data_IF_954805944198
#
_entry.id   IF_954805944198
#
_cell.length_a   1.000
_cell.length_b   1.000
_cell.length_c   1.000
_cell.angle_alpha   90.00
_cell.angle_beta   90.00
_cell.angle_gamma   90.00
#
_symmetry.space_group_name_H-M   'P 1'
#
loop_
_entity.id
_entity.type
_entity.pdbx_description
1 polymer ?
#
# COMPACT_ATOMS: atom_id res chain seq x y z
N UNK A 1 -28.05 -2.86 -25.75
CA UNK A 1 -28.85 -1.81 -25.06
C UNK A 1 -28.52 -2.03 -23.46
N UNK A 2 -30.14 -3.36 -23.77
CA UNK A 2 -30.73 -3.82 -22.92
C UNK A 2 -29.81 -4.37 -21.84
N UNK A 3 -28.75 -5.53 -22.33
CA UNK A 3 -27.87 -5.67 -21.10
C UNK A 3 -26.76 -4.46 -20.32
N UNK A 4 -26.88 -3.45 -20.84
CA UNK A 4 -26.01 -2.35 -20.13
C UNK A 4 -27.31 -1.65 -18.84
N UNK A 5 -28.13 -1.45 -18.81
CA UNK A 5 -29.23 -1.62 -18.51
C UNK A 5 -29.58 -2.33 -17.02
N UNK A 6 -29.23 -3.81 -17.35
CA UNK A 6 -29.40 -4.86 -16.54
C UNK A 6 -28.13 -5.17 -15.55
N UNK A 7 -26.90 -4.39 -16.07
CA UNK A 7 -25.81 -4.20 -15.29
C UNK A 7 -25.43 -3.16 -14.32
N UNK A 8 -26.14 -2.32 -14.30
CA UNK A 8 -26.07 -1.16 -13.85
C UNK A 8 -26.48 -1.11 -12.14
N UNK A 9 -27.47 -1.67 -11.91
CA UNK A 9 -28.09 -1.71 -10.53
C UNK A 9 -28.09 -3.20 -9.62
N UNK A 10 -26.72 -3.77 -10.15
CA UNK A 10 -26.13 -4.90 -9.79
C UNK A 10 -24.86 -4.08 -10.10
N UNK A 11 -24.19 -3.18 -10.42
CA UNK A 11 -22.69 -2.88 -9.79
C UNK A 11 -22.98 -1.58 -9.20
N UNK A 12 -24.13 -1.23 -9.13
CA UNK A 12 -24.02 0.51 -7.82
C UNK A 12 -24.10 -0.61 -6.51
N UNK A 13 -24.20 -0.58 -6.24
CA UNK A 13 -24.18 -1.54 -4.53
C UNK A 13 -22.73 -2.67 -4.37
N UNK A 14 -21.96 -2.69 -5.75
CA UNK A 14 -20.85 -3.80 -5.17
C UNK A 14 -19.67 -2.34 -5.24
N UNK A 15 -19.69 -1.41 -6.03
CA UNK A 15 -19.36 -0.49 -5.91
C UNK A 15 -19.56 0.74 -4.79
N UNK A 16 -20.56 0.75 -4.25
CA UNK A 16 -20.93 1.27 -2.91
C UNK A 16 -19.98 0.27 -2.29
N UNK A 17 -20.50 -0.98 -1.77
CA UNK A 17 -19.04 -2.10 -0.99
C UNK A 17 -17.91 -2.11 -1.67
N UNK A 18 -17.51 -1.76 -2.54
CA UNK A 18 -15.94 -1.95 -2.26
C UNK A 18 -15.51 0.07 -2.46
N UNK A 19 -16.57 1.07 -2.23
CA UNK A 19 -16.18 1.96 -1.47
C UNK A 19 -16.22 1.91 0.57
N UNK A 20 -16.41 1.23 0.47
CA UNK A 20 -16.35 1.10 2.41
C UNK A 20 -15.44 0.19 2.73
N UNK A 21 -14.59 1.07 3.42
CA UNK A 21 -13.18 0.39 4.02
C UNK A 21 -13.95 -0.67 4.64
N UNK A 22 -14.99 -0.40 5.49
CA UNK A 22 -15.45 -1.90 6.46
C UNK A 22 -15.47 -2.84 5.23
N UNK A 23 -15.81 -2.94 4.50
CA UNK A 23 -16.34 -4.15 3.29
C UNK A 23 -14.66 -4.80 3.37
N UNK A 24 -13.90 -4.31 2.90
CA UNK A 24 -12.31 -4.77 2.68
C UNK A 24 -11.85 -5.70 3.91
N UNK A 25 -12.25 -5.34 4.94
CA UNK A 25 -12.07 -6.08 6.26
C UNK A 25 -13.08 -7.22 6.78
N UNK A 26 -14.22 -7.12 5.99
CA UNK A 26 -14.90 -8.49 5.83
C UNK A 26 -14.48 -9.77 4.90
N UNK A 27 -13.75 -8.84 3.53
CA UNK A 27 -12.91 -9.91 2.63
C UNK A 27 -11.81 -10.18 2.93
N UNK A 28 -10.94 -9.46 3.91
CA UNK A 28 -9.73 -10.29 5.08
C UNK A 28 -10.36 -11.36 5.57
N UNK A 29 -11.70 -11.00 6.61
CA UNK A 29 -11.95 -12.05 7.35
C UNK A 29 -12.31 -13.39 6.62
N UNK A 30 -13.07 -13.32 5.56
CA UNK A 30 -13.86 -14.28 4.83
C UNK A 30 -12.68 -14.92 4.27
N UNK A 31 -11.04 -14.51 3.69
CA UNK A 31 -10.32 -15.13 2.85
C UNK A 31 -9.38 -15.73 4.36
N UNK A 32 -9.16 -15.35 5.41
CA UNK A 32 -8.69 -15.98 6.89
C UNK A 32 -9.00 -17.22 7.23
N UNK A 33 -10.65 -17.01 6.79
CA UNK A 33 -11.44 -18.39 7.64
C UNK A 33 -11.16 -19.12 6.56
N UNK A 34 -11.17 -19.13 4.70
CA UNK A 34 -11.70 -20.00 3.94
C UNK A 34 -9.85 -20.45 4.05
N UNK A 35 -8.49 -19.94 4.03
CA UNK A 35 -7.63 -20.40 4.04
C UNK A 35 -7.30 -21.46 5.35
N UNK A 36 -7.80 -20.74 6.64
CA UNK A 36 -8.00 -21.59 7.84
C UNK A 36 -8.80 -23.14 7.60
N UNK A 37 -9.93 -22.74 6.64
CA UNK A 37 -10.75 -24.19 6.32
C UNK A 37 -9.63 -25.00 5.21
N UNK A 38 -9.36 -24.49 4.24
CA UNK A 38 -8.58 -25.11 3.47
C UNK A 38 -7.69 -26.39 3.93
N UNK A 39 -6.54 -24.79 4.90
CA UNK A 39 -5.54 -25.19 5.45
C UNK A 39 -5.79 -27.20 6.59
N UNK A 40 -6.74 -26.85 6.69
CA UNK A 40 -7.33 -27.73 8.40
C UNK A 40 -7.95 -29.06 7.81
N UNK A 41 -8.59 -28.61 6.40
CA UNK A 41 -9.60 -29.76 5.81
C UNK A 41 -8.87 -30.69 4.53
N UNK A 42 -9.11 -32.13 4.87
CA UNK A 42 -8.24 -32.64 3.28
C UNK A 42 -9.15 -33.39 2.45
N UNK A 43 -11.05 -32.74 2.55
CA UNK A 43 -11.61 -32.83 1.40
C UNK A 43 -11.30 -32.28 0.58
N UNK A 44 -11.40 -33.01 -0.44
CA UNK A 44 -11.90 -32.14 -2.28
C UNK A 44 -10.49 -31.90 -2.51
N UNK A 45 -10.58 -30.59 -3.56
CA UNK A 45 -8.96 -29.98 -3.67
C UNK A 45 -8.45 -29.37 -2.64
N UNK A 46 -8.90 -29.40 -1.45
CA UNK A 46 -8.53 -28.86 0.08
C UNK A 46 -7.35 -29.28 0.30
N UNK A 47 -7.24 -30.81 0.13
CA UNK A 47 -5.79 -31.96 0.31
C UNK A 47 -4.70 -30.76 -0.31
N UNK A 48 -4.99 -30.11 -1.34
CA UNK A 48 -3.72 -29.83 -2.27
C UNK A 48 -3.26 -28.87 -2.05
N UNK A 49 -4.02 -27.78 -1.18
CA UNK A 49 -3.30 -26.46 -0.78
C UNK A 49 -2.14 -26.12 0.30
N UNK A 50 -1.82 -27.32 1.22
CA UNK A 50 -0.83 -26.62 2.06
C UNK A 50 0.37 -27.01 0.77
N UNK A 51 0.11 -27.86 -0.08
CA UNK A 51 1.68 -28.34 -0.96
C UNK A 51 1.31 -27.23 -1.93
N UNK A 52 0.31 -26.76 -2.39
CA UNK A 52 0.25 -25.27 -3.67
C UNK A 52 1.72 -24.28 -3.20
N UNK A 53 1.76 -24.35 -1.68
CA UNK A 53 2.42 -22.89 -1.14
C UNK A 53 3.98 -23.27 -1.91
N UNK A 54 4.38 -24.62 -1.53
CA UNK A 54 5.66 -25.15 -1.57
C UNK A 54 5.43 -25.46 -3.54
N UNK A 55 5.51 -25.16 -4.67
CA UNK A 55 5.17 -24.96 -5.59
C UNK A 55 6.75 -24.31 -5.75
N UNK A 56 7.66 -24.58 -7.21
CA UNK A 56 8.29 -23.54 -7.22
C UNK A 56 8.12 -23.06 -8.59
N UNK A 57 7.92 -22.03 -8.53
CA UNK A 57 7.90 -21.39 -9.95
C UNK A 57 9.14 -20.52 -10.72
N UNK A 58 9.89 -21.37 -11.24
CA UNK A 58 10.95 -20.79 -12.38
C UNK A 58 11.38 -19.64 -13.56
N UNK A 59 11.50 -18.84 -13.68
CA UNK A 59 11.59 -17.70 -14.50
C UNK A 59 13.11 -18.00 -14.95
N UNK A 60 13.23 -18.33 -16.31
CA UNK A 60 14.51 -18.14 -16.86
C UNK A 60 14.38 -17.25 -18.40
N UNK A 61 15.54 -16.29 -17.88
CA UNK A 61 15.65 -15.38 -19.34
C UNK A 61 17.38 -15.45 -19.51
N UNK A 62 17.52 -16.16 -20.57
CA UNK A 62 18.85 -15.14 -21.45
C UNK A 62 19.82 -15.57 -20.02
N UNK A 63 19.98 -16.55 -19.20
CA UNK A 63 21.17 -16.88 -18.11
C UNK A 63 20.81 -16.20 -16.62
N UNK A 64 19.95 -15.51 -16.27
CA UNK A 64 18.69 -15.52 -15.47
C UNK A 64 17.89 -16.14 -14.82
N UNK A 65 17.88 -16.49 -13.62
CA UNK A 65 17.05 -17.71 -13.37
C UNK A 65 16.71 -17.35 -12.02
N UNK A 66 15.29 -17.28 -11.74
CA UNK A 66 14.95 -16.51 -10.16
C UNK A 66 13.95 -18.08 -9.91
N UNK A 67 13.93 -18.68 -9.19
CA UNK A 67 13.70 -20.03 -8.45
C UNK A 67 13.14 -19.49 -7.16
N UNK A 68 11.90 -19.51 -7.54
CA UNK A 68 11.46 -19.24 -5.67
C UNK A 68 9.82 -20.25 -5.61
N UNK A 69 9.60 -20.16 -4.23
CA UNK A 69 8.07 -21.30 -4.06
C UNK A 69 7.20 -20.26 -4.48
N UNK A 70 6.14 -20.63 -4.69
CA UNK A 70 4.74 -19.71 -4.82
C UNK A 70 4.24 -18.94 -3.79
N UNK A 71 4.66 -19.31 -2.41
CA UNK A 71 4.61 -18.53 -1.06
C UNK A 71 6.02 -16.95 -1.14
N UNK A 72 6.59 -17.45 -1.60
CA UNK A 72 8.08 -16.58 -1.83
C UNK A 72 7.61 -15.21 -2.85
N UNK A 73 7.25 -15.69 -3.90
CA UNK A 73 6.64 -15.17 -5.03
C UNK A 73 5.43 -13.96 -4.59
N UNK A 74 4.49 -14.77 -4.03
CA UNK A 74 3.44 -13.83 -3.48
C UNK A 74 3.71 -13.14 -2.52
N UNK A 75 4.20 -13.36 -1.63
CA UNK A 75 4.66 -12.59 -0.22
C UNK A 75 5.76 -11.39 -0.94
N UNK A 76 6.79 -11.76 -1.44
CA UNK A 76 7.51 -10.57 -2.07
C UNK A 76 7.01 -9.45 -3.17
N UNK A 77 6.26 -10.30 -4.02
CA UNK A 77 5.20 -9.75 -4.77
C UNK A 77 4.36 -8.20 -4.11
N UNK A 78 3.50 -9.31 -3.69
CA UNK A 78 1.92 -8.55 -3.33
C UNK A 78 2.13 -7.76 -2.26
N UNK A 79 3.43 -8.17 -1.17
CA UNK A 79 3.81 -6.81 -0.28
C UNK A 79 4.67 -5.91 -0.32
N UNK A 80 5.52 -6.43 -1.55
CA UNK A 80 5.69 -5.04 -1.96
C UNK A 80 4.96 -3.42 -2.94
N UNK A 81 3.68 -4.49 -3.40
CA UNK A 81 2.85 -3.33 -3.56
C UNK A 81 2.03 -2.91 -2.35
N UNK A 82 1.90 -3.65 -1.18
CA UNK A 82 1.12 -3.10 0.07
C UNK A 82 2.30 -1.95 0.43
N UNK A 83 4.11 -2.49 0.59
CA UNK A 83 4.61 -1.28 1.16
C UNK A 83 5.11 -0.23 -0.04
N UNK A 84 4.60 -0.29 -1.38
CA UNK A 84 4.77 0.67 -1.91
C UNK A 84 2.94 1.95 -1.34
N UNK A 85 2.36 1.42 -1.22
CA UNK A 85 1.03 2.04 -0.57
C UNK A 85 1.21 3.11 0.30
N UNK A 86 1.77 2.31 1.66
CA UNK A 86 2.22 2.44 2.79
C UNK A 86 3.46 3.66 2.64
N UNK A 87 4.17 3.28 1.72
CA UNK A 87 5.64 4.41 1.40
C UNK A 87 4.74 5.82 0.80
N UNK A 88 3.66 5.78 -0.22
CA UNK A 88 3.15 6.80 -0.49
C UNK A 88 2.21 7.68 0.53
N UNK A 89 1.81 6.43 1.48
CA UNK A 89 0.86 7.54 2.58
C UNK A 89 1.90 7.94 3.86
N UNK A 90 2.85 7.25 3.96
CA UNK A 90 4.11 8.00 4.81
C UNK A 90 4.21 9.26 4.60
N UNK A 91 4.33 9.00 3.19
CA UNK A 91 5.02 10.52 2.30
C UNK A 91 4.06 11.55 2.08
N UNK A 92 2.78 10.91 2.27
CA UNK A 92 1.59 12.02 2.26
C UNK A 92 1.48 13.19 3.67
N UNK A 93 1.79 11.57 4.86
CA UNK A 93 1.25 12.25 6.29
C UNK A 93 2.73 13.02 6.35
N UNK A 94 3.93 12.60 5.83
CA UNK A 94 4.95 13.84 6.65
C UNK A 94 5.01 14.96 5.76
N UNK A 95 4.42 15.02 4.57
CA UNK A 95 4.51 16.21 3.84
C UNK A 95 3.42 17.05 4.11
N UNK A 96 2.03 16.30 4.47
CA UNK A 96 0.73 17.22 4.18
C UNK A 96 -0.30 16.48 5.36
N UNK A 97 0.12 15.89 6.07
CA UNK A 97 -0.36 14.99 7.32
C UNK A 97 -0.39 15.10 8.62
N UNK A 98 -0.77 14.39 9.34
CA UNK A 98 -0.26 14.57 10.81
C UNK A 98 0.60 14.29 11.56
N UNK A 99 1.90 14.09 10.40
CA UNK A 99 3.49 13.82 10.88
C UNK A 99 4.33 14.87 9.99
N UNK A 100 3.49 15.82 9.57
CA UNK A 100 4.18 17.26 8.90
C UNK A 100 4.97 17.95 10.10
N UNK A 101 4.03 17.89 11.25
CA UNK A 101 4.97 18.86 12.47
C UNK A 101 5.43 17.67 13.34
N UNK A 102 6.48 17.92 14.13
CA UNK A 102 7.06 17.52 15.14
C UNK A 102 5.99 16.77 16.18
N UNK A 103 5.54 17.85 16.21
CA UNK A 103 4.31 18.23 17.39
C UNK A 103 3.20 17.21 17.31
N UNK A 104 2.35 16.95 16.05
CA UNK A 104 1.79 16.12 15.88
C UNK A 104 1.99 15.08 15.95
N UNK A 105 3.44 14.49 14.91
CA UNK A 105 4.23 13.58 14.92
C UNK A 105 4.87 12.94 16.26
N UNK A 106 5.06 13.28 17.49
CA UNK A 106 5.46 12.63 18.88
C UNK A 106 4.29 11.73 19.02
N UNK A 107 3.22 12.03 18.87
CA UNK A 107 2.41 10.84 19.56
C UNK A 107 1.98 9.47 19.32
N UNK A 108 2.05 9.70 17.88
CA UNK A 108 2.23 8.63 16.74
C UNK A 108 3.51 7.98 16.74
N UNK A 109 4.19 8.44 16.39
CA UNK A 109 5.62 8.18 16.90
C UNK A 109 6.10 7.37 17.95
N UNK A 110 5.58 7.88 19.03
CA UNK A 110 6.27 7.39 20.53
C UNK A 110 5.19 5.97 20.69
N UNK A 111 4.22 6.36 20.42
CA UNK A 111 2.65 5.05 20.25
C UNK A 111 3.21 3.88 19.33
N UNK A 112 3.58 3.81 18.26
CA UNK A 112 4.47 2.92 17.40
C UNK A 112 5.88 2.69 17.71
N UNK A 113 6.64 3.62 18.92
CA UNK A 113 7.81 2.85 18.99
C UNK A 113 7.40 1.93 20.36
N UNK A 114 6.67 2.22 21.20
CA UNK A 114 6.24 1.67 22.53
C UNK A 114 5.27 0.35 22.10
N UNK A 115 4.56 0.48 21.31
CA UNK A 115 4.24 -0.56 20.69
C UNK A 115 5.04 -1.75 19.67
N UNK A 116 6.05 -0.98 19.26
CA UNK A 116 7.02 -2.42 18.53
C UNK A 116 8.10 -2.86 19.80
N UNK A 117 7.97 -2.00 20.89
CA UNK A 117 9.43 -2.48 21.56
C UNK A 117 8.80 -3.04 22.75
N UNK A 118 7.56 -3.34 23.35
CA UNK A 118 7.22 -3.63 24.43
C UNK A 118 7.05 -5.11 24.19
N UNK A 119 6.43 -5.36 23.07
CA UNK A 119 5.80 -6.50 22.33
C UNK A 119 7.10 -7.28 22.48
N UNK A 120 8.11 -6.91 21.85
CA UNK A 120 8.96 -7.52 21.12
C UNK A 120 10.26 -7.73 22.65
N UNK A 121 10.14 -6.87 23.47
CA UNK A 121 10.73 -7.34 24.66
C UNK A 121 10.10 -8.19 25.48
N UNK A 122 9.16 -8.42 25.82
CA UNK A 122 8.25 -9.63 26.19
C UNK A 122 8.30 -11.02 25.31
N UNK A 123 8.27 -10.62 23.92
CA UNK A 123 8.58 -12.25 23.48
C UNK A 123 10.15 -12.33 23.80
N UNK A 124 11.48 -11.90 23.60
CA UNK A 124 12.10 -12.49 24.00
C UNK A 124 12.77 -12.74 25.16
N UNK A 125 12.02 -11.87 26.04
CA UNK A 125 12.30 -12.22 27.59
C UNK A 125 11.62 -13.70 28.06
N UNK A 126 10.64 -13.95 27.79
CA UNK A 126 9.53 -15.13 27.76
C UNK A 126 10.49 -16.34 26.87
N UNK A 127 11.11 -15.93 25.75
CA UNK A 127 11.33 -16.85 25.13
C UNK A 127 12.97 -17.04 24.98
N UNK A 128 13.53 -16.57 25.64
CA UNK A 128 15.43 -16.70 26.12
C UNK A 128 15.35 -18.10 25.91
N UNK A 129 16.81 -18.27 25.75
CA UNK A 129 17.27 -19.36 25.80
C UNK A 129 16.53 -21.17 24.96
N UNK A 130 15.47 -20.38 24.12
CA UNK A 130 14.65 -21.64 23.11
C UNK A 130 15.02 -21.32 21.92
N UNK A 131 15.28 -22.32 20.98
CA UNK A 131 15.27 -22.41 19.31
C UNK A 131 14.52 -21.31 18.75
N UNK A 132 13.53 -20.90 19.24
CA UNK A 132 12.24 -19.63 18.67
C UNK A 132 12.36 -18.26 19.21
N UNK A 133 13.80 -18.35 20.19
CA UNK A 133 14.27 -16.83 20.30
C UNK A 133 14.37 -15.77 19.08
N UNK A 134 14.90 -15.88 18.00
CA UNK A 134 14.93 -15.29 16.89
C UNK A 134 13.76 -14.73 16.73
N UNK A 135 13.00 -15.45 17.22
CA UNK A 135 11.83 -15.06 16.12
C UNK A 135 10.84 -13.12 16.94
N UNK A 136 11.70 -12.61 17.88
CA UNK A 136 11.58 -11.70 18.00
C UNK A 136 11.08 -10.23 17.90
N UNK A 137 10.78 -10.63 16.13
CA UNK A 137 9.68 -9.28 15.82
C UNK A 137 8.65 -9.77 15.24
N UNK A 138 8.37 -10.74 15.72
CA UNK A 138 6.96 -11.37 14.64
C UNK A 138 5.93 -10.76 15.61
N UNK A 139 5.86 -10.15 16.88
CA UNK A 139 4.61 -9.63 17.67
C UNK A 139 5.38 -8.22 17.44
N UNK A 140 5.76 -7.43 16.77
CA UNK A 140 6.12 -5.85 16.56
C UNK A 140 5.02 -5.41 15.66
N UNK A 141 4.62 -6.15 14.56
CA UNK A 141 3.72 -6.01 13.32
C UNK A 141 2.01 -5.55 13.66
N UNK A 142 1.92 -4.65 13.35
CA UNK A 142 0.00 -4.39 13.65
C UNK A 142 -0.47 -4.58 12.37
N UNK A 143 -1.36 -5.53 12.26
CA UNK A 143 -2.23 -5.01 10.68
C UNK A 143 -3.35 -4.29 10.54
N UNK A 144 -2.36 -2.95 9.70
CA UNK A 144 -3.53 -2.25 9.68
C UNK A 144 -5.29 -1.68 9.17
N UNK A 145 -5.11 -3.20 7.74
CA UNK A 145 -6.37 -3.45 7.35
C UNK A 145 -7.14 -3.77 8.47
N UNK A 146 -7.02 -4.63 9.15
CA UNK A 146 -7.93 -5.30 10.38
C UNK A 146 -8.57 -4.93 11.10
N UNK A 147 -7.27 -3.81 11.96
CA UNK A 147 -7.70 -3.10 12.45
C UNK A 147 -8.33 -1.49 12.79
N UNK A 148 -8.04 -1.14 11.47
CA UNK A 148 -9.09 -0.27 10.62
C UNK A 148 -10.94 -0.72 10.36
N UNK A 149 -10.76 -2.37 9.67
CA UNK A 149 -12.05 -3.10 9.65
C UNK A 149 -13.23 -3.13 11.16
N UNK A 150 -11.83 -3.45 12.02
CA UNK A 150 -12.85 -3.75 13.63
C UNK A 150 -13.13 -2.31 13.68
N UNK A 151 -12.52 -1.03 14.02
CA UNK A 151 -12.92 0.42 14.45
C UNK A 151 -14.00 0.52 13.44
N UNK A 152 -14.26 0.42 12.02
CA UNK A 152 -15.63 1.08 11.52
C UNK A 152 -17.04 -0.03 11.96
N UNK A 153 -16.42 -0.89 12.31
CA UNK A 153 -17.93 -2.05 12.89
C UNK A 153 -18.54 -1.28 14.09
N UNK A 154 -17.76 -0.43 14.81
CA UNK A 154 -17.98 0.04 15.62
C UNK A 154 -18.73 1.68 15.57
N UNK A 155 -18.52 1.93 14.30
CA UNK A 155 -19.83 2.92 13.17
C UNK A 155 -19.08 4.47 13.80
N UNK A 156 -20.33 4.89 14.32
CA UNK A 156 -20.28 6.61 14.49
C UNK A 156 -19.82 6.52 16.39
N UNK A 157 -19.17 5.26 16.76
CA UNK A 157 -19.34 5.38 17.98
C UNK A 157 -17.58 6.25 18.14
N UNK A 158 -16.91 5.99 17.22
CA UNK A 158 -15.28 5.88 16.56
C UNK A 158 -14.97 7.69 15.84
N UNK A 159 -14.27 8.39 17.27
CA UNK A 159 -14.08 9.85 16.41
C UNK A 159 -13.17 9.68 15.60
N UNK A 160 -13.28 10.72 14.35
CA UNK A 160 -12.79 10.52 13.09
C UNK A 160 -11.15 10.66 13.26
N UNK A 161 -10.74 11.50 14.64
CA UNK A 161 -9.09 11.87 14.87
C UNK A 161 -8.68 10.39 15.19
N UNK A 162 -9.64 9.73 16.11
CA UNK A 162 -9.09 8.33 16.59
C UNK A 162 -8.51 7.37 15.22
N UNK A 163 -9.37 7.16 14.30
CA UNK A 163 -8.82 6.79 13.29
C UNK A 163 -7.82 7.27 12.46
N UNK A 164 -7.86 8.81 12.33
CA UNK A 164 -6.42 9.20 11.57
C UNK A 164 -5.20 9.09 12.52
N UNK A 165 -5.37 9.08 14.16
CA UNK A 165 -4.09 9.07 14.84
C UNK A 165 -3.99 7.51 15.09
N UNK A 166 -5.10 5.73 14.67
CA UNK A 166 -4.46 4.77 14.73
C UNK A 166 -4.05 4.55 13.36
N UNK A 167 -4.16 4.91 12.06
CA UNK A 167 -4.00 5.20 11.09
C UNK A 167 -2.18 5.72 10.77
N UNK A 168 -1.84 6.63 11.23
CA UNK A 168 -0.75 6.74 11.60
C UNK A 168 0.25 6.32 12.25
N UNK A 169 -0.08 5.78 13.54
CA UNK A 169 0.72 4.96 14.10
C UNK A 169 0.65 3.87 13.30
N UNK A 170 -0.48 2.90 12.91
CA UNK A 170 -0.04 1.67 12.30
C UNK A 170 1.26 1.91 11.16
N UNK A 171 1.02 2.87 9.88
CA UNK A 171 1.68 3.40 9.03
C UNK A 171 3.24 3.52 9.84
N UNK A 172 3.61 3.93 10.70
CA UNK A 172 5.04 4.06 11.63
C UNK A 172 5.57 2.77 12.40
N UNK A 173 4.58 1.87 12.64
CA UNK A 173 4.64 0.29 12.90
C UNK A 173 5.27 -0.59 11.94
N UNK A 174 4.49 -0.29 10.77
CA UNK A 174 4.36 -1.00 9.49
C UNK A 174 6.31 -1.32 8.96
N UNK A 175 6.34 0.38 9.06
CA UNK A 175 7.47 0.79 8.60
C UNK A 175 8.65 0.59 9.38
N UNK A 176 8.72 0.19 10.73
CA UNK A 176 9.07 0.30 11.86
C UNK A 176 9.70 -1.39 11.41
N UNK A 177 8.36 -1.81 11.38
CA UNK A 177 8.83 -3.44 11.37
C UNK A 177 9.27 -4.04 10.18
N UNK A 178 9.66 -3.43 8.99
CA UNK A 178 9.70 -3.75 8.00
C UNK A 178 11.35 -3.10 7.65
N UNK A 179 12.02 -2.35 8.15
CA UNK A 179 13.16 -2.23 8.50
C UNK A 179 14.14 -2.70 9.56
N UNK A 180 13.34 -3.49 10.85
CA UNK A 180 14.04 -4.22 11.47
C UNK A 180 13.78 -5.53 11.00
N UNK A 181 12.78 -6.04 10.31
CA UNK A 181 13.15 -7.27 9.45
C UNK A 181 14.12 -7.33 8.38
N UNK A 182 14.45 -5.91 7.57
CA UNK A 182 15.36 -6.03 6.75
C UNK A 182 16.52 -6.05 7.38
N UNK A 183 16.70 -5.13 8.68
CA UNK A 183 18.19 -5.28 9.43
C UNK A 183 18.63 -6.36 10.00
N UNK A 184 17.65 -6.96 10.84
CA UNK A 184 17.94 -7.87 11.84
C UNK A 184 17.67 -10.04 11.02
N UNK A 185 16.65 -9.57 10.16
CA UNK A 185 16.49 -10.74 9.81
C UNK A 185 17.54 -11.64 8.01
N UNK A 186 18.41 -10.47 7.47
CA UNK A 186 18.98 -10.59 6.51
C UNK A 186 19.88 -11.49 7.05
N UNK A 187 20.09 -12.86 5.84
CA UNK A 187 20.85 -14.05 6.51
C UNK A 187 22.31 -13.87 5.66
N UNK A 188 22.53 -13.20 4.25
CA UNK A 188 23.37 -13.66 3.21
C UNK A 188 22.96 -12.40 2.50
N UNK A 189 24.14 -11.29 2.04
CA UNK A 189 24.18 -10.35 1.25
C UNK A 189 25.37 -9.86 0.37
N UNK A 190 24.09 -9.73 -0.80
CA UNK A 190 25.12 -9.48 -2.36
C UNK A 190 25.45 -8.44 -2.47
N UNK A 191 26.96 -7.43 -2.54
CA UNK A 191 27.38 -6.55 -2.63
C UNK A 191 26.99 -5.44 -3.95
N UNK A 192 27.18 -6.59 -4.69
CA UNK A 192 26.63 -6.34 -6.30
C UNK A 192 25.81 -6.03 -6.40
N UNK A 193 24.34 -6.78 -6.21
CA UNK A 193 23.25 -6.36 -6.24
C UNK A 193 22.76 -5.17 -5.20
N UNK A 194 23.24 -5.00 -3.91
CA UNK A 194 22.94 -4.13 -3.49
C UNK A 194 23.14 -2.54 -3.64
N UNK A 195 24.85 -2.66 -4.68
CA UNK A 195 25.41 -1.48 -5.14
C UNK A 195 24.11 -1.00 -6.78
N UNK A 196 23.85 -1.99 -7.05
CA UNK A 196 23.03 -2.22 -8.42
C UNK A 196 21.36 -1.53 -8.18
N UNK A 197 21.16 -1.70 -6.83
CA UNK A 197 19.62 -1.42 -6.11
C UNK A 197 20.07 -0.23 -5.88
N UNK A 198 20.91 0.72 -4.92
CA UNK A 198 21.13 1.94 -4.94
C UNK A 198 21.41 2.46 -6.40
N UNK A 199 21.68 2.13 -6.88
CA UNK A 199 22.34 2.80 -8.28
C UNK A 199 20.62 3.13 -8.96
N UNK A 200 19.70 2.41 -9.14
CA UNK A 200 18.58 2.18 -9.37
C UNK A 200 17.83 3.00 -8.88
N UNK A 201 18.09 3.33 -7.71
CA UNK A 201 17.25 4.10 -6.83
C UNK A 201 17.94 5.50 -7.10
N UNK A 202 18.96 5.69 -6.81
CA UNK A 202 19.38 7.22 -7.39
C UNK A 202 18.94 7.85 -8.77
N UNK A 203 18.95 7.05 -9.69
CA UNK A 203 18.37 7.12 -10.91
C UNK A 203 16.98 7.66 -10.72
N UNK A 204 16.15 6.96 -10.07
CA UNK A 204 14.73 7.46 -9.74
C UNK A 204 14.49 8.71 -8.96
N UNK A 205 15.46 8.81 -8.06
CA UNK A 205 15.77 10.32 -7.62
C UNK A 205 16.22 11.38 -8.31
N UNK A 206 17.52 10.94 -9.33
CA UNK A 206 17.61 12.09 -10.26
C UNK A 206 16.39 12.15 -11.56
N UNK A 207 15.80 11.68 -11.52
CA UNK A 207 14.31 11.58 -12.10
C UNK A 207 13.16 12.32 -11.81
N UNK A 208 12.85 12.06 -10.45
CA UNK A 208 12.11 12.94 -9.17
C UNK A 208 13.13 14.44 -9.21
N UNK A 209 14.28 14.62 -9.33
CA UNK A 209 14.89 16.25 -9.31
C UNK A 209 15.01 17.05 -10.27
N UNK A 210 14.99 16.36 -11.81
CA UNK A 210 14.55 16.61 -12.66
C UNK A 210 13.01 16.85 -13.18
N UNK A 211 12.41 17.01 -12.47
CA UNK A 211 10.83 17.10 -11.99
C UNK A 211 10.11 16.14 -13.50
N UNK A 212 10.54 14.82 -14.12
CA UNK A 212 9.54 14.00 -14.54
C UNK A 212 8.91 13.71 -13.25
N UNK A 213 7.27 13.53 -14.39
CA UNK A 213 6.29 13.61 -13.70
C UNK A 213 4.93 12.04 -14.01
N UNK A 214 5.75 11.68 -14.86
CA UNK A 214 5.11 10.27 -15.93
C UNK A 214 5.84 9.18 -14.93
N UNK A 215 4.54 8.81 -14.27
CA UNK A 215 5.05 7.23 -13.65
C UNK A 215 5.32 6.18 -14.21
N UNK A 216 4.97 6.42 -15.60
CA UNK A 216 5.79 4.98 -16.58
C UNK A 216 7.31 5.14 -16.27
N UNK A 217 7.46 6.32 -16.44
CA UNK A 217 9.49 6.59 -16.42
C UNK A 217 9.91 5.77 -14.32
N UNK A 218 8.94 5.71 -13.91
CA UNK A 218 9.53 5.28 -12.74
C UNK A 218 8.77 3.50 -12.26
N UNK A 219 7.71 3.25 -12.71
CA UNK A 219 7.29 1.62 -12.66
C UNK A 219 8.08 0.99 -13.14
N UNK A 220 9.20 0.67 -14.22
CA UNK A 220 9.81 -0.68 -14.37
C UNK A 220 11.02 -0.33 -14.02
N UNK A 221 11.40 0.45 -13.38
CA UNK A 221 12.44 1.10 -12.63
C UNK A 221 12.31 0.69 -11.64
N UNK A 222 11.38 0.89 -10.58
CA UNK A 222 10.65 0.23 -9.72
C UNK A 222 10.49 -1.45 -9.56
N UNK A 223 10.57 -1.98 -10.74
CA UNK A 223 10.33 -3.46 -10.98
C UNK A 223 12.11 -3.85 -11.21
N UNK A 224 13.23 -3.07 -12.09
CA UNK A 224 14.61 -3.27 -11.97
C UNK A 224 14.88 -3.56 -10.17
N UNK A 225 14.42 -2.37 -9.54
CA UNK A 225 14.83 -2.08 -7.78
C UNK A 225 14.57 -3.45 -7.42
N UNK A 226 12.76 -3.77 -7.18
CA UNK A 226 12.76 -4.86 -6.65
C UNK A 226 13.29 -6.04 -7.17
N UNK A 227 13.76 -6.93 -8.25
CA UNK A 227 14.83 -7.41 -8.53
C UNK A 227 16.10 -7.20 -8.21
N UNK A 228 16.64 -6.51 -7.77
CA UNK A 228 17.79 -6.11 -7.45
C UNK A 228 18.28 -6.15 -5.61
N UNK A 229 16.64 -5.82 -5.50
CA UNK A 229 16.94 -5.74 -3.80
C UNK A 229 16.08 -7.39 -3.01
N UNK A 230 15.68 -8.11 -4.19
CA UNK A 230 15.01 -9.86 -4.21
C UNK A 230 16.93 -10.20 -4.07
N UNK A 231 17.66 -10.19 -5.31
CA UNK A 231 18.71 -10.87 -5.31
C UNK A 231 19.90 -10.21 -3.98
N UNK A 232 19.55 -8.99 -3.66
CA UNK A 232 20.91 -8.65 -2.33
C UNK A 232 20.85 -9.34 -0.74
N UNK A 233 19.78 -9.89 -0.63
CA UNK A 233 19.56 -10.42 0.11
C UNK A 233 18.77 -9.83 1.24
N UNK A 234 18.74 -8.63 1.19
CA UNK A 234 17.58 -7.49 1.69
C UNK A 234 16.25 -7.48 1.61
N UNK A 235 15.16 -7.84 2.13
CA UNK A 235 13.67 -8.07 1.85
C UNK A 235 13.23 -6.99 1.01
N UNK A 236 12.66 -7.83 -0.45
CA UNK A 236 12.08 -7.30 -1.52
C UNK A 236 11.03 -6.08 -1.52
N UNK A 237 10.45 -6.25 -0.58
CA UNK A 237 8.89 -4.95 0.40
C UNK A 237 9.89 -3.79 0.63
N UNK A 238 11.03 -3.49 0.87
CA UNK A 238 11.90 -2.26 1.20
C UNK A 238 11.73 -1.52 -0.30
N UNK A 239 11.54 -2.24 -1.44
CA UNK A 239 11.77 -2.23 -3.33
C UNK A 239 10.26 -0.83 -3.19
N UNK A 240 9.53 -1.83 -2.50
CA UNK A 240 7.89 -0.54 -2.52
C UNK A 240 8.28 0.80 -2.02
N UNK A 241 8.56 1.20 -0.58
CA UNK A 241 9.03 2.04 0.28
C UNK A 241 10.35 2.63 -0.42
N UNK A 242 10.86 2.38 -1.10
CA UNK A 242 11.98 3.31 -1.73
C UNK A 242 11.32 4.32 -2.95
N UNK A 243 10.69 2.72 -4.05
CA UNK A 243 9.90 3.82 -4.73
C UNK A 243 9.36 4.74 -4.49
N UNK A 244 8.41 4.37 -3.66
CA UNK A 244 7.63 5.68 -2.56
C UNK A 244 8.09 6.86 -2.96
N UNK A 245 9.49 6.97 -2.00
CA UNK A 245 9.96 8.04 -1.80
C UNK A 245 10.49 8.46 -2.71
N UNK A 246 10.72 7.92 -3.92
CA UNK A 246 11.34 8.73 -5.46
C UNK A 246 10.15 9.13 -5.91
N UNK A 247 9.12 8.92 -5.85
CA UNK A 247 7.98 9.34 -6.94
C UNK A 247 7.15 10.45 -6.41
N UNK A 248 7.05 11.66 -7.38
CA UNK A 248 7.04 13.07 -6.71
C UNK A 248 5.51 13.33 -6.31
N UNK A 249 5.78 13.76 -5.32
CA UNK A 249 4.50 14.22 -4.19
C UNK A 249 3.86 15.56 -4.41
N UNK A 250 4.53 16.75 -5.32
CA UNK A 250 4.57 17.66 -5.99
C UNK A 250 3.12 17.91 -6.39
N UNK A 251 2.31 19.32 -5.59
CA UNK A 251 0.84 19.24 -6.58
C UNK A 251 1.88 21.00 -7.75
N UNK A 252 0.98 20.56 -8.62
CA UNK A 252 1.53 21.18 -9.81
C UNK A 252 1.71 22.66 -9.48
N UNK A 253 0.44 22.96 -8.96
CA UNK A 253 -0.72 24.54 -8.44
C UNK A 253 -0.17 25.13 -7.40
N UNK A 254 0.22 26.33 -7.11
CA UNK A 254 0.38 27.12 -6.09
C UNK A 254 -1.41 27.44 -5.68
N UNK A 255 -1.87 27.52 -4.07
CA UNK A 255 -3.18 27.61 -4.08
C UNK A 255 -3.50 28.49 -4.68
N UNK A 256 -3.34 29.88 -5.08
CA UNK A 256 -3.80 30.91 -5.51
C UNK A 256 -4.41 30.24 -7.01
N UNK A 257 -3.22 29.52 -7.74
CA UNK A 257 -3.72 29.43 -9.23
C UNK A 257 -4.76 27.96 -9.19
N UNK A 258 -4.90 26.97 -8.04
CA UNK A 258 -5.82 25.86 -8.00
C UNK A 258 -6.86 26.36 -7.58
N UNK A 259 -7.07 27.59 -6.94
CA UNK A 259 -8.41 28.20 -6.21
C UNK A 259 -8.67 29.07 -7.59
N UNK A 260 -8.18 29.69 -8.15
CA UNK A 260 -8.22 30.00 -9.60
C UNK A 260 -9.08 29.21 -10.98
N UNK A 261 -8.36 28.42 -10.94
CA UNK A 261 -8.60 27.22 -12.10
C UNK A 261 -10.29 26.33 -11.40
N UNK A 262 -10.33 26.11 -10.80
CA UNK A 262 -11.53 25.74 -9.96
C UNK A 262 -12.37 26.84 -10.06
N UNK A 263 -12.33 28.19 -9.84
CA UNK A 263 -13.44 28.64 -9.81
C UNK A 263 -13.94 29.00 -11.61
N UNK A 264 -12.81 28.97 -12.01
CA UNK A 264 -13.16 29.36 -13.64
C UNK A 264 -13.85 28.09 -14.31
N UNK A 265 -13.26 26.92 -13.62
CA UNK A 265 -14.20 25.95 -14.60
C UNK A 265 -15.60 25.60 -13.89
N UNK A 266 -16.11 25.89 -12.69
CA UNK A 266 -17.10 25.98 -11.73
C UNK A 266 -17.97 26.55 -12.40
N UNK A 267 -17.19 28.40 -12.79
CA UNK A 267 -17.99 28.88 -13.60
C UNK A 267 -18.66 29.12 -15.00
N UNK A 268 -17.47 27.87 -15.90
CA UNK A 268 -17.92 27.50 -17.27
C UNK A 268 -19.15 26.10 -16.83
N UNK A 269 -19.12 25.56 -15.87
CA UNK A 269 -20.09 24.42 -15.71
C UNK A 269 -21.32 25.02 -15.17
N UNK A 270 -21.54 25.99 -14.57
CA UNK A 270 -22.33 27.05 -14.24
C UNK A 270 -23.17 27.35 -15.42
N UNK A 271 -22.50 27.78 -15.89
CA UNK A 271 -23.16 28.62 -17.93
C UNK A 271 -23.61 27.73 -18.38
N UNK A 272 -22.81 26.43 -18.62
CA UNK A 272 -23.54 25.35 -19.62
C UNK A 272 -24.57 24.78 -18.93
N UNK A 273 -24.44 24.67 -17.72
CA UNK A 273 -25.91 24.08 -17.16
C UNK A 273 -27.37 25.23 -17.31
N UNK A 274 -26.97 26.42 -17.63
CA UNK A 274 -28.09 27.18 -18.05
C UNK A 274 -28.85 27.12 -19.67
N UNK A 275 -27.67 26.55 -20.27
CA UNK A 275 -28.45 25.96 -21.74
C UNK A 275 -28.71 24.45 -22.05
N UNK A 276 -28.15 23.72 -21.28
CA UNK A 276 -28.38 22.32 -21.39
C UNK A 276 -28.52 21.63 -20.10
N UNK A 277 -29.92 20.92 -19.91
CA UNK A 277 -29.78 20.43 -19.04
C UNK A 277 -28.89 19.10 -18.26
N UNK A 278 -28.11 19.69 -17.50
CA UNK A 278 -26.93 19.35 -17.30
C UNK A 278 -27.15 17.51 -16.78
N UNK A 279 -26.30 16.90 -17.67
CA UNK A 279 -26.02 15.36 -17.44
C UNK A 279 -25.31 15.40 -16.27
N UNK A 280 -25.52 14.64 -15.27
CA UNK A 280 -24.99 14.86 -14.16
C UNK A 280 -23.19 13.90 -14.43
N UNK A 281 -23.36 12.92 -15.55
CA UNK A 281 -22.17 12.45 -15.65
C UNK A 281 -20.94 13.45 -16.58
N UNK A 282 -21.49 14.74 -17.18
CA UNK A 282 -20.47 15.59 -17.99
C UNK A 282 -19.90 16.23 -16.78
N UNK A 283 -20.76 16.49 -15.62
CA UNK A 283 -19.94 16.98 -14.49
C UNK A 283 -19.03 16.42 -13.38
N UNK A 284 -19.49 15.17 -13.13
CA UNK A 284 -18.27 14.04 -13.01
C UNK A 284 -17.34 13.79 -13.64
N UNK A 285 -17.15 14.08 -14.94
CA UNK A 285 -16.01 13.71 -16.39
C UNK A 285 -15.26 14.73 -16.16
N UNK A 286 -15.50 16.02 -15.67
CA UNK A 286 -14.70 17.38 -15.58
C UNK A 286 -14.35 17.45 -14.75
N UNK A 287 -14.99 17.47 -13.52
CA UNK A 287 -14.59 16.69 -11.99
C UNK A 287 -13.36 16.20 -11.99
N UNK A 288 -13.26 15.03 -12.72
CA UNK A 288 -12.36 14.05 -12.53
C UNK A 288 -11.00 14.28 -13.27
N UNK A 289 -11.11 14.93 -14.57
CA UNK A 289 -10.26 15.78 -15.45
C UNK A 289 -9.17 16.75 -14.90
N UNK A 290 -10.26 17.62 -13.90
CA UNK A 290 -9.80 18.72 -13.00
C UNK A 290 -8.69 17.87 -11.85
N UNK A 291 -9.26 16.47 -10.81
CA UNK A 291 -8.68 15.93 -9.64
C UNK A 291 -6.94 15.42 -10.80
N UNK A 292 -7.12 14.71 -11.89
CA UNK A 292 -6.18 14.35 -12.60
C UNK A 292 -4.92 15.22 -13.09
N UNK A 293 -5.32 16.13 -13.22
CA UNK A 293 -4.54 17.55 -13.29
C UNK A 293 -3.90 17.98 -12.48
N UNK A 294 -4.85 18.28 -11.28
CA UNK A 294 -4.44 18.88 -10.10
C UNK A 294 -3.20 18.10 -9.09
N UNK A 295 -3.69 16.75 -9.56
CA UNK A 295 -2.88 15.66 -8.37
C UNK A 295 -1.57 15.22 -8.81
N UNK A 296 -0.86 14.83 -7.72
CA UNK A 296 0.49 14.80 -7.90
C UNK A 296 0.54 13.32 -8.15
N UNK A 297 1.29 12.70 -9.16
CA UNK A 297 1.65 11.37 -9.76
C UNK A 297 1.31 10.51 -8.71
N UNK A 298 2.58 10.35 -7.22
CA UNK A 298 2.02 9.65 -6.02
C UNK A 298 0.46 9.63 -5.24
N UNK A 299 -0.12 10.35 -5.54
CA UNK A 299 -1.51 10.68 -4.87
C UNK A 299 -2.84 10.03 -6.24
N UNK A 300 -1.98 10.12 -7.34
CA UNK A 300 -2.91 9.05 -8.48
C UNK A 300 -3.01 7.66 -7.78
N UNK A 301 -1.33 7.59 -7.83
CA UNK A 301 -0.99 5.77 -7.64
C UNK A 301 -1.56 5.27 -6.29
N UNK A 302 -1.68 6.10 -5.40
CA UNK A 302 -2.27 5.70 -3.95
C UNK A 302 -3.80 5.51 -3.84
N UNK A 303 -4.55 6.22 -4.86
CA UNK A 303 -5.94 6.11 -5.37
C UNK A 303 -5.92 5.11 -5.92
N UNK A 304 -4.96 4.59 -7.13
CA UNK A 304 -5.51 3.72 -7.94
C UNK A 304 -5.51 2.81 -7.40
N UNK A 305 -4.20 2.38 -6.78
CA UNK A 305 -3.59 1.29 -5.88
C UNK A 305 -4.71 0.68 -4.35
N UNK A 306 -5.05 1.59 -3.84
CA UNK A 306 -5.88 1.89 -2.50
C UNK A 306 -6.80 0.45 -2.66
N UNK A 307 -7.61 0.58 -3.97
CA UNK A 307 -8.96 -0.42 -4.21
C UNK A 307 -8.53 -1.78 -4.24
N UNK A 308 -7.30 -1.78 -5.17
CA UNK A 308 -6.76 -3.13 -5.12
C UNK A 308 -5.86 -3.83 -4.51
N UNK A 309 -5.02 -3.05 -3.40
CA UNK A 309 -4.69 -3.45 -2.27
C UNK A 309 -5.39 -4.06 -0.98
N UNK A 310 -6.84 -3.49 -0.84
CA UNK A 310 -7.40 -3.78 0.24
C UNK A 310 -8.59 -4.98 0.05
N UNK A 311 -8.67 -5.13 -1.38
CA UNK A 311 -9.53 -6.37 -1.73
C UNK A 311 -9.01 -7.27 -2.64
N UNK A 312 -7.64 -7.39 -3.01
CA UNK A 312 -7.29 -8.29 -3.96
C UNK A 312 -5.59 -8.37 -3.13
N UNK A 313 -4.95 -7.83 -2.36
CA UNK A 313 -3.19 -7.76 -2.10
C UNK A 313 -3.22 -8.37 -0.86
N UNK A 314 -4.31 -8.12 0.49
CA UNK A 314 -4.44 -7.77 1.49
C UNK A 314 -5.05 -9.80 2.01
N UNK A 315 -6.49 -9.51 1.42
CA UNK A 315 -7.22 -10.92 1.18
C UNK A 315 -6.74 -11.72 0.67
#
# INVERSE_FOLDING_TARGET
MVAALLIRPLVRPFTEFFRREAASGIVLLISALLALLLANTSWGPARYFPALWDQHLRLAIGGFVLDHTLLQWINDGLMTIFFLIVGLEIKREVLAGELASPRQAALPIAGALGGMLVPALLFALFNHGTPTAGGWGIPMATDIAFALAVLQLLGARVPLGLKVFLTALAIVDDLGAVLVIAGFYTKELHPQYLYLALGTWGLLLLFNWLRVRTLWAYLPLGLVLWYFMLESGIHATLAGVLLAVAIPFRIPFGRAELLHRVDERLALLRAENHELGADPWVISEELEDLYQRSSSPAQRLEYQLHSVVSFWVIP
#
